data_IF_311612889415
#
_entry.id   IF_311612889415
#
_cell.length_a   1.000
_cell.length_b   1.000
_cell.length_c   1.000
_cell.angle_alpha   90.00
_cell.angle_beta   90.00
_cell.angle_gamma   90.00
#
_symmetry.space_group_name_H-M   'P 1'
#
loop_
_entity.id
_entity.type
_entity.pdbx_description
1 polymer ?
#
# COMPACT_ATOMS: atom_id res chain seq x y z
N UNK A 1 10.59 17.97 -5.17
CA UNK A 1 10.62 16.02 -5.65
C UNK A 1 8.81 15.96 -6.17
N UNK A 2 9.00 15.38 -7.43
CA UNK A 2 7.71 15.01 -7.97
C UNK A 2 6.57 13.73 -7.13
N UNK A 3 5.76 13.81 -6.64
CA UNK A 3 4.79 13.28 -6.08
C UNK A 3 3.82 12.19 -6.96
N UNK A 4 4.10 11.29 -7.07
CA UNK A 4 3.70 10.58 -7.67
C UNK A 4 2.43 9.86 -7.26
N UNK A 5 1.59 9.81 -7.99
CA UNK A 5 0.37 9.07 -7.55
C UNK A 5 0.28 7.57 -8.09
N UNK A 6 -0.29 6.65 -6.76
CA UNK A 6 0.02 5.36 -6.89
C UNK A 6 -1.20 4.47 -6.08
N UNK A 7 -1.71 3.39 -6.47
CA UNK A 7 -2.92 2.85 -6.60
C UNK A 7 -2.69 1.37 -5.71
N UNK A 8 -3.23 0.97 -4.73
CA UNK A 8 -2.16 -0.36 -3.88
C UNK A 8 -4.01 -1.21 -3.67
N UNK A 9 -4.18 -2.57 -4.01
CA UNK A 9 -4.87 -3.42 -3.87
C UNK A 9 -4.87 -3.69 -2.52
N UNK A 10 -5.77 -4.68 -2.45
CA UNK A 10 -6.15 -6.15 -1.21
C UNK A 10 -6.10 -5.04 0.20
N UNK A 11 -6.10 -6.07 1.40
CA UNK A 11 -5.88 -5.71 2.68
C UNK A 11 -4.99 -5.68 3.47
N UNK A 12 -4.17 -6.33 3.31
CA UNK A 12 -2.54 -6.51 3.66
C UNK A 12 -1.92 -5.02 2.97
N UNK A 13 -1.66 -4.81 1.90
CA UNK A 13 -1.00 -3.86 1.49
C UNK A 13 -1.94 -2.42 2.05
N UNK A 14 -3.00 -2.43 1.70
CA UNK A 14 -4.06 -1.16 2.55
C UNK A 14 -3.91 -1.11 3.66
N UNK A 15 -3.41 -2.33 4.77
CA UNK A 15 -3.32 -1.75 6.24
C UNK A 15 -1.98 -1.15 5.87
N UNK A 16 -1.02 -1.56 5.36
CA UNK A 16 0.43 -0.97 5.56
C UNK A 16 -0.07 0.39 4.93
N UNK A 17 -0.29 0.95 3.91
CA UNK A 17 -0.34 2.69 3.65
C UNK A 17 -0.98 3.09 4.33
N UNK A 18 -2.34 2.69 4.87
CA UNK A 18 -3.21 3.56 5.83
C UNK A 18 -2.69 3.41 7.01
N UNK A 19 -1.86 2.38 7.87
CA UNK A 19 -1.53 2.69 8.96
C UNK A 19 -0.18 3.39 9.07
N UNK A 20 0.78 3.49 7.88
CA UNK A 20 2.05 3.59 8.33
C UNK A 20 2.58 5.49 8.18
N UNK A 21 1.15 6.25 7.97
CA UNK A 21 0.81 7.37 7.80
C UNK A 21 1.83 8.49 6.87
N UNK A 22 2.67 7.82 6.56
CA UNK A 22 3.74 8.42 5.69
C UNK A 22 3.17 9.13 4.15
N UNK A 23 2.18 8.68 3.62
CA UNK A 23 1.82 8.78 2.26
C UNK A 23 0.22 9.65 2.56
N UNK A 24 0.23 10.84 1.70
CA UNK A 24 -0.76 11.58 1.48
C UNK A 24 -2.22 10.05 0.55
N UNK A 25 -3.51 10.59 1.58
CA UNK A 25 -4.51 9.45 1.07
C UNK A 25 -5.39 9.98 0.31
N UNK A 26 -5.60 9.73 -0.61
CA UNK A 26 -6.25 10.87 -1.94
C UNK A 26 -7.58 9.70 -1.47
N UNK A 27 -7.86 8.46 -1.79
CA UNK A 27 -9.21 8.00 -2.11
C UNK A 27 -9.33 6.56 -1.36
N UNK A 28 -9.83 6.04 -0.83
CA UNK A 28 -10.00 4.60 -0.11
C UNK A 28 -11.43 4.29 -0.57
N UNK A 29 -11.17 3.25 -1.94
CA UNK A 29 -12.85 2.75 -2.46
C UNK A 29 -13.01 1.22 -1.68
N UNK A 30 -14.18 1.05 -0.98
CA UNK A 30 -14.13 -0.27 -0.38
C UNK A 30 -15.76 -0.83 -1.05
N UNK A 31 -15.55 -1.80 -1.66
CA UNK A 31 -16.90 -2.74 -2.10
C UNK A 31 -17.87 -3.19 -0.37
N UNK A 32 -18.83 -2.61 -0.73
CA UNK A 32 -20.03 -3.55 0.31
C UNK A 32 -19.87 -4.68 0.09
N UNK A 33 -20.13 -5.28 1.36
CA UNK A 33 -20.30 -6.90 2.14
C UNK A 33 -19.15 -7.42 1.46
N UNK A 34 -17.96 -6.90 0.97
CA UNK A 34 -16.22 -7.44 0.92
C UNK A 34 -16.05 -7.61 2.06
N UNK A 35 -14.92 -8.93 2.13
CA UNK A 35 -14.12 -9.22 3.60
C UNK A 35 -13.28 -8.02 4.15
N UNK A 36 -13.05 -6.95 3.21
CA UNK A 36 -12.05 -5.29 3.68
C UNK A 36 -13.32 -4.41 4.45
N UNK A 37 -14.52 -5.01 3.93
CA UNK A 37 -15.61 -4.04 4.83
C UNK A 37 -15.67 -4.53 6.49
N UNK A 38 -16.01 -6.20 6.58
CA UNK A 38 -15.75 -6.53 7.31
C UNK A 38 -14.36 -7.04 8.35
N UNK A 39 -13.19 -6.28 7.93
CA UNK A 39 -12.15 -6.88 8.27
C UNK A 39 -12.11 -5.40 9.81
N UNK A 40 -11.69 -5.87 10.81
CA UNK A 40 -11.58 -4.62 11.58
C UNK A 40 -10.58 -3.97 12.20
N UNK A 41 -9.28 -3.75 11.40
CA UNK A 41 -8.43 -3.60 11.18
C UNK A 41 -8.68 -2.04 10.30
N UNK A 42 -9.48 -2.47 8.83
CA UNK A 42 -9.48 -1.65 8.04
C UNK A 42 -10.52 -0.43 8.48
N UNK A 43 -11.69 -1.08 9.25
CA UNK A 43 -12.75 -0.60 9.82
C UNK A 43 -12.27 0.50 10.71
N UNK A 44 -11.24 0.42 11.83
CA UNK A 44 -10.74 1.21 12.44
C UNK A 44 -9.61 2.46 11.61
N UNK A 45 -8.89 2.39 10.72
CA UNK A 45 -8.04 2.56 10.03
C UNK A 45 -9.17 3.82 9.30
N UNK A 46 -9.69 3.26 8.32
CA UNK A 46 -10.67 4.22 7.88
C UNK A 46 -11.83 5.39 8.47
N UNK A 47 -11.64 5.16 10.07
CA UNK A 47 -12.16 6.02 10.60
C UNK A 47 -11.14 7.57 10.79
N UNK A 48 -10.09 7.12 10.56
CA UNK A 48 -9.04 8.11 10.36
C UNK A 48 -9.01 9.05 8.97
N UNK A 49 -9.50 8.57 7.92
CA UNK A 49 -9.78 9.11 6.69
C UNK A 49 -11.10 9.67 6.26
N UNK A 50 -12.31 9.56 6.91
CA UNK A 50 -13.71 9.89 7.08
C UNK A 50 -14.05 9.92 5.07
N UNK A 51 -13.75 11.54 5.40
CA UNK A 51 -14.37 11.89 3.81
C UNK A 51 -13.78 11.64 2.78
N UNK A 52 -12.20 10.80 2.60
CA UNK A 52 -11.89 10.73 1.77
C UNK A 52 -12.13 8.74 0.81
N UNK A 53 -12.99 8.55 2.16
CA UNK A 53 -13.61 6.95 1.71
C UNK A 53 -14.95 7.08 1.32
N UNK A 54 -14.64 5.70 0.12
CA UNK A 54 -16.36 5.79 -0.32
C UNK A 54 -16.31 4.00 -0.21
N UNK A 55 -17.68 3.90 -0.01
CA UNK A 55 -18.51 2.72 -0.35
C UNK A 55 -19.07 2.09 -1.14
N UNK A 56 -18.78 1.46 -2.33
CA UNK A 56 -19.48 0.83 -3.29
C UNK A 56 -20.19 -0.02 -3.66
N UNK A 57 -20.90 -0.14 -4.36
CA UNK A 57 -21.89 -1.62 -4.35
C UNK A 57 -21.11 -2.40 -5.52
N UNK A 58 -21.40 -3.46 -4.86
CA UNK A 58 -20.58 -4.79 -5.32
C UNK A 58 -20.18 -4.74 -7.11
N UNK A 59 -21.52 -4.46 -7.74
CA UNK A 59 -21.48 -4.20 -9.36
C UNK A 59 -20.87 -3.03 -9.52
N UNK A 60 -20.75 -1.76 -9.29
CA UNK A 60 -20.02 -0.49 -9.44
C UNK A 60 -18.60 -0.62 -9.18
N UNK A 61 -17.98 -1.39 -8.28
CA UNK A 61 -16.20 -1.73 -7.88
C UNK A 61 -15.97 -2.69 -8.82
N UNK A 62 -16.60 -3.60 -9.59
CA UNK A 62 -16.71 -4.83 -10.20
C UNK A 62 -16.27 -4.38 -11.45
N UNK A 63 -16.91 -3.08 -11.50
CA UNK A 63 -17.58 -2.30 -13.29
C UNK A 63 -15.31 -1.62 -13.53
N UNK A 64 -15.29 -1.02 -12.38
CA UNK A 64 -14.31 -0.46 -12.08
C UNK A 64 -12.90 -1.02 -11.79
N UNK A 65 -12.87 -2.17 -11.39
CA UNK A 65 -11.68 -2.93 -10.57
C UNK A 65 -11.84 -4.84 -11.59
N UNK A 66 -12.46 -4.57 -12.79
CA UNK A 66 -12.60 -5.90 -12.74
C UNK A 66 -11.48 -7.30 -13.11
N UNK A 67 -10.26 -6.49 -13.11
CA UNK A 67 -9.15 -7.64 -13.24
C UNK A 67 -7.80 -7.60 -12.09
N UNK A 68 -8.74 -7.11 -11.32
CA UNK A 68 -7.75 -7.06 -9.73
C UNK A 68 -8.11 -7.70 -8.68
N UNK A 69 -6.93 -8.31 -8.02
CA UNK A 69 -7.21 -8.92 -6.85
C UNK A 69 -7.07 -8.12 -5.97
N UNK A 70 -8.76 -7.09 -5.77
CA UNK A 70 -8.74 -5.92 -4.67
C UNK A 70 -9.34 -6.90 -2.99
N UNK A 71 -9.67 -7.61 -3.01
CA UNK A 71 -9.86 -8.32 -1.75
C UNK A 71 -11.46 -7.16 -1.10
N UNK A 72 -11.97 -6.36 -2.14
CA UNK A 72 -12.79 -5.17 -1.74
C UNK A 72 -12.33 -4.08 -1.23
N UNK A 73 -10.59 -4.03 -1.16
CA UNK A 73 -10.58 -2.49 -1.30
C UNK A 73 -9.17 -1.81 -2.06
N UNK A 74 -9.29 -0.99 -2.39
CA UNK A 74 -8.65 0.09 -3.47
C UNK A 74 -8.24 1.61 -2.47
N UNK A 75 -6.63 1.52 -2.21
CA UNK A 75 -6.04 2.68 -1.51
C UNK A 75 -5.23 3.43 -2.79
N UNK A 76 -6.08 4.45 -3.16
CA UNK A 76 -5.08 5.86 -3.77
C UNK A 76 -4.55 6.56 -2.73
N UNK A 77 -2.92 7.02 -2.89
CA UNK A 77 -2.13 7.71 -2.40
C UNK A 77 -1.08 8.32 -2.87
N UNK A 78 -0.38 9.52 -3.00
CA UNK A 78 0.44 9.94 -3.37
C UNK A 78 1.95 9.82 -2.47
N UNK A 79 2.92 9.83 -3.20
CA UNK A 79 4.16 9.55 -2.54
C UNK A 79 5.24 9.62 -3.05
N UNK A 80 6.68 9.96 -2.78
CA UNK A 80 7.50 10.80 -3.08
C UNK A 80 8.52 9.44 -3.38
N UNK A 81 8.84 9.06 -4.70
CA UNK A 81 9.67 7.87 -4.54
C UNK A 81 10.96 8.85 -4.61
N UNK A 82 12.37 7.71 -3.96
CA UNK A 82 13.27 8.50 -3.79
C UNK A 82 14.21 7.32 -4.86
N UNK A 83 15.01 8.63 -5.50
CA UNK A 83 15.44 8.66 -7.01
C UNK A 83 16.88 7.91 -6.96
N UNK A 84 17.52 8.45 -5.82
CA UNK A 84 18.97 8.73 -5.46
C UNK A 84 19.31 6.85 -4.40
N UNK A 85 20.51 7.08 -4.56
CA UNK A 85 21.24 5.99 -3.38
C UNK A 85 21.10 6.94 -2.27
N UNK A 86 20.95 6.31 -1.13
CA UNK A 86 21.04 6.57 0.20
C UNK A 86 23.28 6.91 0.41
N UNK A 87 23.05 8.09 1.01
CA UNK A 87 24.47 8.15 1.51
C UNK A 87 24.91 7.74 2.38
N UNK A 88 25.76 7.41 2.84
CA UNK A 88 26.84 6.48 3.92
C UNK A 88 27.40 7.30 4.46
N UNK A 89 27.73 8.13 4.36
CA UNK A 89 28.89 8.81 4.91
C UNK A 89 28.87 9.15 6.07
N UNK A 90 28.00 9.88 6.30
CA UNK A 90 27.81 9.97 8.35
C UNK A 90 26.95 8.94 9.05
N UNK A 91 27.02 7.56 8.53
CA UNK A 91 26.53 6.56 9.40
C UNK A 91 27.74 5.98 9.97
N UNK A 92 27.12 5.28 10.65
CA UNK A 92 28.19 4.41 11.68
C UNK A 92 27.68 2.75 12.19
N UNK A 93 28.97 2.26 12.36
CA UNK A 93 28.48 0.76 12.34
C UNK A 93 28.28 0.43 10.87
N UNK A 94 28.15 -1.04 11.01
CA UNK A 94 28.03 -1.81 9.64
C UNK A 94 26.99 -1.63 8.66
N UNK A 95 27.11 -1.06 7.38
CA UNK A 95 25.77 -1.02 6.44
C UNK A 95 25.74 -2.05 5.23
N UNK A 96 24.66 -2.26 4.94
CA UNK A 96 24.59 -3.39 3.95
C UNK A 96 22.89 -2.55 3.08
N UNK A 97 23.70 -2.75 1.79
CA UNK A 97 22.90 -2.13 0.52
C UNK A 97 22.12 -3.17 0.06
N UNK A 98 20.85 -3.49 -0.07
CA UNK A 98 20.29 -4.39 -0.82
C UNK A 98 19.55 -3.75 -1.94
N UNK A 99 20.20 -4.46 -3.32
CA UNK A 99 19.77 -3.69 -4.99
C UNK A 99 18.82 -4.75 -5.48
N UNK A 100 18.05 -4.84 -5.80
CA UNK A 100 16.63 -5.47 -6.11
C UNK A 100 16.51 -5.27 -7.52
N UNK A 101 16.95 -6.15 -8.85
CA UNK A 101 16.88 -5.76 -10.02
C UNK A 101 15.70 -7.45 -10.56
N UNK A 102 14.82 -6.40 -11.26
CA UNK A 102 13.86 -7.32 -12.14
C UNK A 102 12.87 -8.04 -11.25
N UNK A 103 12.82 -8.13 -10.02
CA UNK A 103 11.99 -8.37 -8.62
C UNK A 103 10.46 -8.51 -9.24
N UNK A 104 9.70 -9.46 -9.83
CA UNK A 104 8.08 -8.89 -10.07
C UNK A 104 7.42 -10.09 -9.48
N UNK A 105 7.85 -11.22 -8.39
CA UNK A 105 7.10 -12.00 -7.58
C UNK A 105 6.91 -11.14 -6.56
N UNK A 106 5.94 -10.73 -5.99
CA UNK A 106 5.50 -10.56 -4.37
C UNK A 106 6.26 -11.44 -3.39
N UNK A 107 6.04 -12.48 -3.28
CA UNK A 107 6.37 -13.45 -2.73
C UNK A 107 7.83 -13.57 -2.30
N UNK A 108 8.37 -13.72 -3.44
CA UNK A 108 10.28 -13.68 -3.58
C UNK A 108 10.60 -12.59 -3.13
N UNK A 109 9.94 -11.02 -3.45
CA UNK A 109 10.56 -9.69 -2.93
C UNK A 109 10.44 -10.19 -0.66
N UNK A 110 9.30 -10.40 -0.85
CA UNK A 110 8.90 -10.33 0.81
C UNK A 110 9.88 -10.98 1.52
N UNK A 111 10.39 -12.25 0.86
CA UNK A 111 11.08 -13.29 1.49
C UNK A 111 12.82 -12.78 1.68
N UNK A 112 13.38 -11.67 0.97
CA UNK A 112 14.60 -11.19 0.37
C UNK A 112 14.29 -10.32 1.47
N UNK A 113 13.29 -9.27 1.61
CA UNK A 113 13.35 -8.70 2.88
C UNK A 113 13.20 -9.10 4.11
N UNK A 114 12.30 -10.20 4.30
CA UNK A 114 12.58 -10.85 5.42
C UNK A 114 14.06 -11.37 5.80
N UNK A 115 14.30 -11.65 5.21
CA UNK A 115 16.25 -12.22 5.60
C UNK A 115 16.65 -11.10 5.56
N UNK A 116 16.79 -10.32 4.82
CA UNK A 116 18.07 -9.07 4.81
C UNK A 116 17.81 -8.22 6.21
N UNK A 117 16.47 -8.58 7.20
CA UNK A 117 16.29 -8.04 8.23
C UNK A 117 16.43 -8.74 9.59
N UNK A 118 16.84 -9.66 9.17
CA UNK A 118 17.41 -10.89 10.05
C UNK A 118 18.64 -10.79 10.66
#
# INVERSE_FOLDING_TARGET
MPKNKHTIFGINGSIAVLSSRKYKISEVLIQKGSKAENNGQITRLIGHYGGYVKFLTKTHFKDIFSNSRTQGIVVKFTAAIEENLPSLENETGNKCILVLDRIEDPQNLGQIIRTSVC
#
